data_IF_526629688117
#
_entry.id   IF_526629688117
#
_cell.length_a   1.000
_cell.length_b   1.000
_cell.length_c   1.000
_cell.angle_alpha   90.00
_cell.angle_beta   90.00
_cell.angle_gamma   90.00
#
_symmetry.space_group_name_H-M   'P 1'
#
loop_
_entity.id
_entity.type
_entity.pdbx_description
1 polymer ?
#
# COMPACT_ATOMS: atom_id res chain seq x y z
N UNK A 1 7.95 -27.92 0.64
CA UNK A 1 6.97 -26.76 0.01
C UNK A 1 7.23 -25.61 1.11
N UNK A 2 8.01 -24.54 1.39
CA UNK A 2 8.15 -23.77 1.64
C UNK A 2 6.78 -22.77 2.26
N UNK A 3 5.78 -22.67 2.53
CA UNK A 3 5.01 -21.46 2.82
C UNK A 3 5.80 -20.51 3.14
N UNK A 4 6.05 -19.00 2.54
CA UNK A 4 6.74 -18.20 2.47
C UNK A 4 6.39 -17.71 3.61
N UNK A 5 7.72 -17.53 4.49
CA UNK A 5 7.05 -16.58 6.19
C UNK A 5 6.33 -15.47 5.45
N UNK A 6 6.24 -14.51 4.49
CA UNK A 6 5.67 -13.19 4.31
C UNK A 6 4.14 -13.91 4.36
N UNK A 7 3.77 -14.68 3.29
CA UNK A 7 2.08 -15.45 3.37
C UNK A 7 1.69 -15.36 4.44
N UNK A 8 2.36 -16.07 5.39
CA UNK A 8 1.90 -16.73 7.02
C UNK A 8 1.49 -15.55 7.16
N UNK A 9 2.29 -14.43 7.70
CA UNK A 9 2.14 -13.04 7.99
C UNK A 9 1.28 -12.18 7.41
N UNK A 10 1.11 -12.24 5.83
CA UNK A 10 -0.24 -11.33 5.61
C UNK A 10 -1.34 -12.10 5.95
N UNK A 11 -1.39 -13.84 6.18
CA UNK A 11 -2.82 -14.45 5.77
C UNK A 11 -3.36 -14.05 7.36
N UNK A 12 -2.18 -13.63 8.73
CA UNK A 12 -3.04 -13.56 9.87
C UNK A 12 -2.99 -12.35 10.49
N UNK A 13 -2.76 -11.09 9.17
CA UNK A 13 -3.54 -9.98 8.99
C UNK A 13 -4.57 -9.40 8.21
N UNK A 14 -5.03 -10.19 7.41
CA UNK A 14 -6.27 -10.35 7.11
C UNK A 14 -7.29 -11.00 7.80
N UNK A 15 -7.37 -12.00 8.28
CA UNK A 15 -7.91 -12.80 9.35
C UNK A 15 -8.02 -11.74 10.25
N UNK A 16 -7.19 -11.19 11.15
CA UNK A 16 -7.55 -10.05 11.76
C UNK A 16 -8.21 -9.15 11.50
N UNK A 17 -7.94 -8.34 10.27
CA UNK A 17 -9.05 -7.53 9.61
C UNK A 17 -10.32 -7.41 9.45
N UNK A 18 -10.63 -8.82 8.97
CA UNK A 18 -11.66 -9.47 8.59
C UNK A 18 -12.57 -9.94 9.57
N UNK A 19 -12.01 -10.29 10.96
CA UNK A 19 -12.61 -10.05 12.15
C UNK A 19 -12.58 -9.26 13.34
N UNK A 20 -12.20 -8.58 13.00
CA UNK A 20 -11.90 -6.85 14.07
C UNK A 20 -12.01 -5.45 13.41
N UNK A 21 -11.67 -5.41 12.64
CA UNK A 21 -11.46 -4.20 12.05
C UNK A 21 -11.93 -3.81 10.30
N UNK A 22 -13.07 -4.77 9.89
CA UNK A 22 -13.62 -4.27 8.70
C UNK A 22 -13.98 -3.28 8.33
N UNK A 23 -13.61 -2.87 7.44
CA UNK A 23 -14.53 -0.85 7.10
C UNK A 23 -14.07 -0.25 7.91
N UNK A 24 -12.72 -0.19 8.86
CA UNK A 24 -12.25 0.66 9.90
C UNK A 24 -11.10 1.73 9.09
N UNK A 25 -11.28 2.83 8.55
CA UNK A 25 -10.25 3.60 7.97
C UNK A 25 -9.11 3.92 8.63
N UNK A 26 -8.91 3.54 9.94
CA UNK A 26 -7.60 3.56 10.83
C UNK A 26 -6.99 2.47 10.37
N UNK A 27 -7.43 1.11 9.93
CA UNK A 27 -6.80 0.32 9.25
C UNK A 27 -6.19 0.32 7.56
N UNK A 28 -6.97 0.96 7.01
CA UNK A 28 -6.84 1.43 5.79
C UNK A 28 -5.38 2.50 5.60
N UNK A 29 -5.73 3.32 6.82
CA UNK A 29 -4.67 4.60 6.87
C UNK A 29 -2.97 3.87 7.18
N UNK A 30 -3.19 2.68 8.41
CA UNK A 30 -2.02 1.77 8.49
C UNK A 30 -1.05 1.45 7.08
N UNK A 31 -2.01 0.73 6.65
CA UNK A 31 -1.53 -0.14 5.48
C UNK A 31 -0.67 0.82 4.19
N UNK A 32 -1.49 2.07 4.35
CA UNK A 32 -0.91 3.05 3.56
C UNK A 32 0.66 3.83 4.20
N UNK A 33 0.63 4.18 5.00
CA UNK A 33 1.68 4.31 6.72
C UNK A 33 2.56 2.86 5.90
N UNK A 34 2.76 1.84 5.76
CA UNK A 34 3.57 0.70 5.71
C UNK A 34 3.92 1.11 3.99
N UNK A 35 3.07 1.08 3.38
CA UNK A 35 3.82 1.20 1.85
C UNK A 35 4.29 2.59 1.74
N UNK A 36 4.38 3.66 2.26
CA UNK A 36 5.26 4.72 2.92
C UNK A 36 6.56 4.82 3.05
N UNK A 37 6.84 3.39 3.56
CA UNK A 37 8.01 3.29 4.18
C UNK A 37 9.11 2.81 3.00
N UNK A 38 8.70 2.47 1.80
CA UNK A 38 9.26 1.82 0.84
C UNK A 38 9.67 2.79 -0.32
N UNK A 39 8.80 4.09 -0.43
CA UNK A 39 9.41 5.55 -1.14
C UNK A 39 10.68 5.62 -1.24
N UNK A 40 11.37 5.79 -0.01
CA UNK A 40 13.15 5.62 0.29
C UNK A 40 13.85 5.17 -0.64
N UNK A 41 13.57 3.87 -0.56
CA UNK A 41 14.71 2.54 -0.89
C UNK A 41 13.66 2.28 -2.59
N UNK A 42 12.95 3.00 -3.01
CA UNK A 42 12.67 2.95 -4.58
C UNK A 42 12.96 3.85 -5.34
N UNK A 43 12.96 3.35 -7.12
CA UNK A 43 13.04 4.15 -7.88
C UNK A 43 11.61 4.64 -8.35
N UNK A 44 11.68 6.00 -8.01
CA UNK A 44 10.35 6.90 -8.05
C UNK A 44 10.85 7.66 -9.69
N UNK A 45 11.23 7.47 -10.28
CA UNK A 45 11.92 7.80 -11.37
C UNK A 45 11.16 6.53 -12.97
N UNK A 46 10.74 5.59 -12.40
CA UNK A 46 10.00 4.71 -13.43
C UNK A 46 8.69 5.14 -13.86
N UNK A 47 8.12 6.13 -12.94
CA UNK A 47 6.70 6.67 -13.34
C UNK A 47 6.93 8.30 -13.06
N UNK A 48 5.97 9.30 -13.89
CA UNK A 48 5.92 10.41 -13.64
C UNK A 48 5.05 10.65 -12.26
N UNK A 49 5.73 10.58 -11.12
CA UNK A 49 4.91 10.92 -9.87
C UNK A 49 6.09 11.91 -9.19
N UNK A 50 4.98 13.23 -8.46
CA UNK A 50 5.74 13.89 -7.63
C UNK A 50 5.75 13.88 -6.51
N UNK A 51 7.18 13.70 -5.83
CA UNK A 51 7.29 13.84 -4.30
C UNK A 51 6.22 14.97 -3.57
N UNK A 52 5.77 15.61 -3.97
CA UNK A 52 4.53 16.47 -3.55
C UNK A 52 3.45 15.71 -3.57
N UNK A 53 3.03 14.87 -4.15
CA UNK A 53 1.79 14.34 -4.52
C UNK A 53 2.19 13.00 -3.31
N UNK A 54 3.06 12.62 -2.66
CA UNK A 54 3.45 11.68 -1.97
C UNK A 54 3.09 12.18 -0.50
N UNK A 55 3.79 13.36 -0.21
CA UNK A 55 3.72 14.03 0.91
C UNK A 55 2.46 14.96 1.34
N UNK A 56 1.59 15.06 -0.09
CA UNK A 56 0.60 15.39 0.39
C UNK A 56 -0.80 14.31 0.53
N UNK A 57 -0.40 13.09 0.49
CA UNK A 57 -1.10 12.12 0.43
C UNK A 57 -0.52 11.59 2.03
N UNK A 58 0.65 11.78 2.71
CA UNK A 58 1.00 11.58 3.73
C UNK A 58 0.33 12.67 4.69
N UNK A 59 0.69 13.53 4.64
CA UNK A 59 -0.42 14.55 5.27
C UNK A 59 -1.90 14.45 5.62
N UNK A 60 -2.44 13.81 4.04
CA UNK A 60 -3.89 13.66 4.46
C UNK A 60 -4.36 12.39 5.80
N UNK A 61 -3.22 11.30 5.88
CA UNK A 61 -3.22 10.24 6.59
C UNK A 61 -4.41 10.53 8.14
N UNK A 62 -3.50 11.90 8.43
CA UNK A 62 -3.68 12.73 9.78
C UNK A 62 -4.95 13.74 9.88
N UNK A 63 -6.08 13.46 8.54
CA UNK A 63 -6.89 13.87 8.11
C UNK A 63 -8.42 13.49 9.07
N UNK A 64 -9.57 13.69 8.68
CA UNK A 64 -10.99 13.41 9.27
C UNK A 64 -11.30 12.37 8.25
N UNK A 65 -12.46 11.54 8.18
CA UNK A 65 -12.49 10.21 7.34
C UNK A 65 -12.75 11.02 6.16
N UNK A 66 -13.90 12.02 6.07
CA UNK A 66 -14.32 12.57 5.10
C UNK A 66 -13.42 13.41 4.49
N UNK A 67 -12.89 14.05 5.20
CA UNK A 67 -11.48 14.37 4.32
C UNK A 67 -10.46 13.73 4.15
N UNK A 68 -10.33 12.50 4.43
CA UNK A 68 -9.06 11.80 3.78
C UNK A 68 -9.74 11.08 2.25
N UNK A 69 -10.77 10.29 2.18
CA UNK A 69 -11.37 10.27 0.66
C UNK A 69 -11.38 11.46 0.04
N UNK A 70 -12.27 12.32 -0.08
CA UNK A 70 -12.38 13.51 -0.71
C UNK A 70 -10.57 13.96 -1.31
N UNK A 71 -9.64 13.96 -0.25
CA UNK A 71 -8.46 14.64 -0.92
C UNK A 71 -7.74 13.27 -1.87
N UNK A 72 -7.97 11.83 -1.03
CA UNK A 72 -7.22 10.98 -1.97
C UNK A 72 -7.76 10.67 -3.40
N UNK A 73 -9.09 11.23 -3.60
CA UNK A 73 -9.18 11.11 -4.92
C UNK A 73 -9.46 12.13 -5.88
N UNK A 74 -9.28 13.45 -5.55
CA UNK A 74 -8.28 14.29 -6.11
C UNK A 74 -6.96 14.18 -6.18
N UNK A 75 -6.30 13.71 -5.10
CA UNK A 75 -4.54 12.87 -5.63
C UNK A 75 -4.60 11.73 -6.90
N UNK A 76 -5.13 10.72 -6.63
CA UNK A 76 -5.39 10.12 -7.11
C UNK A 76 -5.62 10.35 -8.52
N UNK A 77 -6.55 11.00 -8.78
CA UNK A 77 -7.09 11.43 -10.21
C UNK A 77 -5.75 12.45 -10.96
N UNK A 78 -5.06 13.27 -9.92
CA UNK A 78 -3.90 13.96 -10.57
C UNK A 78 -2.90 13.04 -10.81
N UNK A 79 -2.37 12.30 -10.02
CA UNK A 79 -1.42 11.31 -10.00
C UNK A 79 -1.79 10.12 -11.73
N UNK A 80 -2.52 9.28 -11.80
CA UNK A 80 -3.27 8.97 -12.71
C UNK A 80 -3.31 9.22 -14.22
N UNK A 81 -3.78 10.64 -14.01
CA UNK A 81 -4.20 11.69 -15.03
C UNK A 81 -2.50 11.73 -15.78
N UNK A 82 -1.96 12.33 -14.94
CA UNK A 82 -0.20 12.63 -15.70
C UNK A 82 0.43 10.87 -15.62
N UNK A 83 0.56 10.41 -14.97
CA UNK A 83 0.86 8.61 -16.12
C UNK A 83 0.39 8.42 -17.01
N UNK A 84 -1.11 8.57 -17.40
CA UNK A 84 -1.96 8.02 -18.23
C UNK A 84 -1.24 8.95 -19.51
N UNK A 85 -1.12 10.31 -19.54
CA UNK A 85 -0.60 11.46 -20.01
C UNK A 85 1.11 11.01 -20.84
N UNK A 86 1.76 10.30 -19.53
CA UNK A 86 3.12 9.79 -20.05
C UNK A 86 3.03 8.61 -21.06
N UNK A 87 2.49 7.61 -21.02
CA UNK A 87 2.39 6.39 -21.06
C UNK A 87 1.04 5.54 -20.76
N UNK A 88 0.48 4.69 -22.09
CA UNK A 88 -0.71 3.66 -22.01
C UNK A 88 -0.15 2.24 -21.01
N UNK A 89 -1.23 1.64 -20.00
CA UNK A 89 -0.97 0.45 -19.44
C UNK A 89 -0.36 -0.37 -20.54
N UNK A 90 -0.69 -0.71 -21.60
CA UNK A 90 -0.59 -1.62 -22.56
C UNK A 90 0.76 -1.33 -23.17
N UNK A 91 1.38 -0.67 -22.88
CA UNK A 91 2.74 -0.22 -23.29
C UNK A 91 4.00 -0.31 -22.08
N UNK A 92 3.63 -0.67 -21.02
CA UNK A 92 4.65 -0.64 -19.73
C UNK A 92 4.99 -1.91 -19.31
N UNK A 93 6.21 -1.34 -19.20
CA UNK A 93 6.66 -3.62 -18.83
C UNK A 93 6.22 -3.57 -17.18
N UNK A 94 6.94 -4.66 -17.00
CA UNK A 94 6.38 -5.53 -15.84
C UNK A 94 6.27 -4.84 -14.70
N UNK A 95 7.84 -3.91 -14.59
CA UNK A 95 7.85 -2.83 -13.33
C UNK A 95 7.34 -1.89 -13.41
N UNK A 96 6.86 -1.01 -14.93
CA UNK A 96 6.38 -0.18 -14.67
C UNK A 96 4.99 -0.39 -14.04
N UNK A 97 4.28 -1.51 -14.66
CA UNK A 97 2.91 -1.86 -13.83
C UNK A 97 3.06 -2.18 -12.28
N UNK A 98 4.07 -3.06 -11.89
CA UNK A 98 4.02 -2.88 -10.95
C UNK A 98 4.04 -1.61 -9.80
N UNK A 99 4.91 -0.71 -10.34
CA UNK A 99 4.77 0.99 -9.58
C UNK A 99 3.45 1.69 -9.20
N UNK A 100 2.70 1.22 -10.72
CA UNK A 100 2.04 1.93 -11.07
C UNK A 100 0.55 1.06 -10.20
N UNK A 101 0.49 0.46 -9.62
CA UNK A 101 -0.10 -0.68 -8.95
C UNK A 101 -0.12 -0.19 -7.68
N UNK A 102 1.24 -0.61 -7.06
CA UNK A 102 1.90 -0.07 -5.75
C UNK A 102 1.29 1.52 -5.26
N UNK A 103 1.47 2.50 -6.48
CA UNK A 103 0.31 3.90 -6.53
C UNK A 103 -0.68 3.96 -6.03
N UNK A 104 -1.41 2.55 -7.06
CA UNK A 104 -3.06 2.35 -6.92
C UNK A 104 -3.32 2.39 -5.41
N UNK A 105 -2.40 1.13 -4.86
CA UNK A 105 -3.02 1.24 -2.88
C UNK A 105 -2.60 2.55 -2.33
N UNK A 106 -1.73 3.03 -2.92
CA UNK A 106 -1.17 3.93 -1.96
C UNK A 106 -2.08 5.26 -2.09
N UNK A 107 -2.03 6.11 -3.03
CA UNK A 107 -3.80 6.69 -3.37
C UNK A 107 -5.26 6.07 -3.63
N UNK A 108 -5.28 5.36 -2.66
CA UNK A 108 -6.53 4.36 -2.30
C UNK A 108 -7.55 5.86 -1.92
N UNK A 109 -8.79 5.31 -2.67
CA UNK A 109 -10.23 5.93 -2.99
C UNK A 109 -10.88 5.46 -1.91
N UNK A 110 -11.05 4.28 -1.87
CA UNK A 110 -12.29 3.56 -1.04
C UNK A 110 -11.06 2.01 -0.63
N UNK A 111 -12.50 1.47 0.77
CA UNK A 111 -12.48 0.35 1.14
C UNK A 111 -12.08 -0.80 0.21
N UNK A 112 -11.03 -1.74 0.24
CA UNK A 112 -10.61 -2.49 -0.28
C UNK A 112 -12.41 -3.98 -0.27
N UNK A 113 -12.94 -4.43 -0.85
CA UNK A 113 -13.88 -5.60 -0.57
C UNK A 113 -13.86 -6.87 0.04
N UNK A 114 -12.47 -7.46 -0.69
CA UNK A 114 -11.79 -8.79 -1.14
C UNK A 114 -10.79 -8.87 -0.77
N UNK A 115 -9.53 -8.20 -0.81
CA UNK A 115 -8.67 -8.64 -0.26
C UNK A 115 -8.08 -6.89 0.35
N UNK A 116 -6.71 -7.31 0.88
CA UNK A 116 -6.48 -6.15 1.94
C UNK A 116 -5.19 -5.52 0.91
N UNK A 117 -5.27 -4.37 0.80
CA UNK A 117 -3.90 -3.28 0.16
C UNK A 117 -2.83 -3.81 0.64
N UNK A 118 -2.24 -4.30 1.99
CA UNK A 118 -1.19 -4.56 2.26
C UNK A 118 -0.41 -5.90 1.17
N UNK A 119 -1.39 -6.99 1.01
CA UNK A 119 -1.49 -8.21 0.34
C UNK A 119 -1.28 -7.62 -0.85
N UNK A 120 -1.68 -7.22 -1.77
CA UNK A 120 -1.22 -6.08 -3.15
C UNK A 120 -0.22 -5.78 -2.77
N UNK A 121 0.28 -4.96 -2.41
CA UNK A 121 1.49 -3.75 -2.12
C UNK A 121 2.53 -4.82 -2.17
N UNK A 122 2.58 -5.89 -1.04
CA UNK A 122 3.66 -6.63 -0.50
C UNK A 122 4.21 -7.43 -2.15
N UNK A 123 3.15 -7.77 -2.67
CA UNK A 123 3.72 -8.94 -3.89
C UNK A 123 4.10 -7.97 -4.83
N UNK A 124 3.58 -6.81 -5.30
CA UNK A 124 4.24 -5.53 -6.06
C UNK A 124 5.45 -4.95 -5.39
N UNK A 125 5.62 -5.10 -4.42
CA UNK A 125 7.29 -4.41 -3.95
C UNK A 125 8.11 -5.58 -4.26
N UNK A 126 7.97 -6.89 -4.06
CA UNK A 126 8.38 -8.10 -4.22
C UNK A 126 8.87 -8.21 -5.76
N UNK A 127 8.07 -7.59 -7.08
CA UNK A 127 8.13 -7.47 -8.00
C UNK A 127 9.11 -6.39 -8.68
N UNK A 128 9.21 -5.37 -7.55
CA UNK A 128 10.10 -4.23 -7.40
C UNK A 128 11.50 -4.15 -7.05
N UNK A 129 11.93 -5.51 -6.66
CA UNK A 129 13.19 -5.71 -6.45
C UNK A 129 13.60 -5.50 -4.60
N UNK A 130 12.27 -5.44 -4.40
CA UNK A 130 12.70 -5.10 -2.48
C UNK A 130 12.55 -6.70 -1.70
N UNK A 131 13.50 -7.06 -0.76
CA UNK A 131 14.12 -8.10 -0.52
C UNK A 131 12.62 -8.39 0.42
N UNK A 132 12.27 -9.48 0.71
CA UNK A 132 11.07 -10.39 1.37
C UNK A 132 11.82 -9.58 3.11
N UNK A 133 12.37 -10.20 3.27
CA UNK A 133 13.06 -9.48 5.03
C UNK A 133 12.75 -7.87 5.18
N UNK A 134 13.01 -7.29 4.20
CA UNK A 134 12.89 -6.03 4.12
C UNK A 134 10.95 -5.33 4.71
N UNK A 135 10.06 -6.43 3.82
CA UNK A 135 8.87 -6.21 3.48
C UNK A 135 8.39 -6.76 5.42
N UNK A 136 8.99 -7.82 5.47
CA UNK A 136 8.52 -8.69 7.06
C UNK A 136 9.23 -7.23 7.94
N UNK A 137 10.05 -6.96 8.20
CA UNK A 137 11.00 -6.29 9.15
C UNK A 137 9.73 -4.93 9.40
N UNK A 138 9.33 -4.11 7.98
CA UNK A 138 7.76 -3.21 8.00
C UNK A 138 6.61 -3.49 8.26
N UNK A 139 5.82 -5.21 7.86
CA UNK A 139 5.29 -5.60 8.43
C UNK A 139 4.73 -5.54 9.90
N UNK A 140 6.00 -6.26 10.49
CA UNK A 140 6.69 -5.83 12.23
C UNK A 140 6.25 -4.67 12.80
N UNK A 141 6.59 -3.66 12.17
CA UNK A 141 6.87 -2.08 12.04
C UNK A 141 5.53 -1.52 12.51
N UNK A 142 4.72 -2.00 11.75
CA UNK A 142 3.53 -1.37 11.71
C UNK A 142 2.19 -2.39 12.30
N UNK A 143 2.64 -3.96 11.92
CA UNK A 143 1.42 -4.72 12.25
C UNK A 143 1.96 -5.81 13.52
N UNK A 144 3.07 -5.27 13.77
CA UNK A 144 3.47 -5.98 15.47
C UNK A 144 2.33 -5.77 16.91
N UNK A 145 1.18 -5.69 16.61
CA UNK A 145 0.53 -5.55 17.55
C UNK A 145 -0.61 -7.10 16.92
N UNK A 146 -0.90 -7.29 16.00
CA UNK A 146 -1.68 -8.19 14.98
C UNK A 146 -0.51 -9.49 15.08
N UNK A 147 1.16 -9.44 14.86
CA UNK A 147 1.54 -10.22 14.53
C UNK A 147 2.07 -10.77 15.51
N UNK A 148 2.08 -10.08 16.67
CA UNK A 148 2.54 -10.66 17.99
C UNK A 148 2.00 -11.98 18.88
N UNK A 149 2.02 -12.76 19.44
CA UNK A 149 1.53 -14.11 20.20
C UNK A 149 0.58 -13.25 20.96
N UNK A 150 0.28 -12.31 21.36
CA UNK A 150 -0.26 -11.50 22.19
C UNK A 150 -1.53 -10.68 21.50
N UNK A 151 -1.44 -10.90 20.46
CA UNK A 151 -2.49 -10.08 19.74
C UNK A 151 -3.57 -10.84 20.16
N UNK A 152 -5.22 -9.65 20.64
CA UNK A 152 -6.13 -10.08 20.91
C UNK A 152 -7.09 -10.96 19.81
N UNK A 153 -7.33 -12.47 20.12
CA UNK A 153 -8.70 -13.57 19.48
C UNK A 153 -9.60 -13.08 20.08
#
# INVERSE_FOLDING_TARGET
METDKLDELLEKITDYCFEYTYGEISFLKKEILFISDFFSVLDLTILPISTKNIQAQLENIKSSDDTFFETSEKLNDKVFTTIKAYKKLTEMDIREISFWKLLACFFSVEFEPNDLIIEYASYELLKLGISEDLIIEKLYKHFGDILSDNAPR
#
